data_IF_131397907308
#
_entry.id   IF_131397907308
#
_cell.length_a   1.000
_cell.length_b   1.000
_cell.length_c   1.000
_cell.angle_alpha   90.00
_cell.angle_beta   90.00
_cell.angle_gamma   90.00
#
_symmetry.space_group_name_H-M   'P 1'
#
loop_
_entity.id
_entity.type
_entity.pdbx_description
1 polymer ?
#
# COMPACT_ATOMS: atom_id res chain seq x y z
N UNK A 1 -0.43 -15.23 -0.48
CA UNK A 1 -1.36 -15.45 1.37
C UNK A 1 -1.72 -14.93 1.80
N UNK A 2 -2.86 -15.41 2.20
CA UNK A 2 -3.98 -14.59 3.36
C UNK A 2 -4.02 -15.38 4.92
N UNK A 3 -3.78 -13.98 5.64
CA UNK A 3 -3.60 -14.88 7.21
C UNK A 3 -4.27 -13.50 7.64
N UNK A 4 -4.73 -14.14 9.28
CA UNK A 4 -5.44 -13.04 9.89
C UNK A 4 -5.32 -13.46 11.36
N UNK A 5 -5.07 -12.77 12.51
CA UNK A 5 -5.26 -13.18 13.75
C UNK A 5 -6.41 -12.67 14.35
N UNK A 6 -7.33 -12.98 15.13
CA UNK A 6 -8.13 -12.88 15.76
C UNK A 6 -7.78 -13.18 17.51
N UNK A 7 -7.46 -11.81 18.21
CA UNK A 7 -7.32 -12.00 19.46
C UNK A 7 -8.02 -11.25 20.26
N UNK A 8 -8.29 -12.09 21.55
CA UNK A 8 -9.16 -11.47 22.61
C UNK A 8 -8.71 -12.65 24.03
N UNK A 9 -9.99 -12.37 24.84
CA UNK A 9 -10.24 -13.69 26.09
C UNK A 9 -10.65 -15.15 25.38
N UNK A 10 -10.20 -16.07 26.46
CA UNK A 10 -10.37 -17.29 26.27
C UNK A 10 -11.79 -17.50 25.73
N UNK A 11 -12.76 -17.02 26.08
CA UNK A 11 -14.47 -17.74 26.08
C UNK A 11 -14.39 -16.86 24.24
N UNK A 12 -14.13 -15.66 23.93
CA UNK A 12 -14.09 -15.25 23.01
C UNK A 12 -13.75 -15.93 21.75
N UNK A 13 -11.99 -16.30 21.63
CA UNK A 13 -11.45 -17.35 20.95
C UNK A 13 -12.08 -19.01 20.85
N UNK A 14 -12.68 -18.83 21.89
CA UNK A 14 -13.15 -20.64 21.50
C UNK A 14 -14.20 -21.10 21.35
N UNK A 15 -15.49 -19.20 21.31
CA UNK A 15 -16.15 -19.33 20.31
C UNK A 15 -16.51 -18.89 19.06
N UNK A 16 -15.15 -18.16 18.71
CA UNK A 16 -14.55 -17.43 17.48
C UNK A 16 -14.26 -19.21 16.62
N UNK A 17 -13.42 -19.82 17.61
CA UNK A 17 -12.38 -21.36 16.91
C UNK A 17 -13.86 -21.98 16.34
N UNK A 18 -15.13 -22.48 17.09
CA UNK A 18 -16.09 -22.79 16.25
C UNK A 18 -16.76 -22.41 15.30
N UNK A 19 -16.91 -21.13 14.86
CA UNK A 19 -16.85 -20.63 13.85
C UNK A 19 -16.09 -20.40 12.55
N UNK A 20 -14.61 -20.53 12.45
CA UNK A 20 -13.81 -20.98 12.28
C UNK A 20 -13.47 -22.43 11.12
N UNK A 21 -14.57 -23.27 11.83
CA UNK A 21 -14.43 -24.41 11.66
C UNK A 21 -15.36 -24.59 10.78
N UNK A 22 -16.68 -23.84 11.03
CA UNK A 22 -18.36 -23.93 10.40
C UNK A 22 -18.05 -23.17 9.28
N UNK A 23 -16.76 -22.33 8.61
CA UNK A 23 -16.37 -21.68 7.86
C UNK A 23 -15.38 -22.44 7.11
N UNK A 24 -15.15 -22.90 7.27
CA UNK A 24 -14.54 -23.57 6.64
C UNK A 24 -12.54 -23.31 6.58
N UNK A 25 -12.67 -22.05 7.51
CA UNK A 25 -11.30 -21.96 8.18
C UNK A 25 -10.29 -22.18 9.27
N UNK A 26 -10.56 -23.63 9.51
CA UNK A 26 -9.84 -24.72 10.15
C UNK A 26 -8.72 -25.48 9.06
N UNK A 27 -8.25 -24.89 8.26
CA UNK A 27 -7.32 -25.31 7.57
C UNK A 27 -6.10 -26.37 7.32
N UNK A 28 -6.11 -27.92 7.32
CA UNK A 28 -4.83 -28.27 7.89
C UNK A 28 -3.70 -27.87 7.42
N UNK A 29 -2.30 -27.75 8.05
CA UNK A 29 -1.00 -27.44 7.91
C UNK A 29 -1.12 -25.85 7.47
N UNK A 30 -1.86 -24.94 7.90
CA UNK A 30 -1.76 -23.62 8.12
C UNK A 30 -0.60 -22.80 8.50
N UNK A 31 0.94 -23.90 9.35
CA UNK A 31 1.96 -23.69 9.77
C UNK A 31 2.81 -22.67 8.93
N UNK A 32 2.29 -22.49 7.51
CA UNK A 32 3.42 -21.86 6.84
C UNK A 32 2.95 -20.52 6.25
N UNK A 33 1.84 -20.18 6.51
CA UNK A 33 1.19 -19.12 6.97
C UNK A 33 1.50 -18.18 8.11
N UNK A 34 1.82 -19.26 9.48
CA UNK A 34 1.89 -18.35 10.53
C UNK A 34 3.46 -18.44 10.64
N UNK A 35 4.43 -19.18 10.11
CA UNK A 35 6.02 -18.62 9.94
C UNK A 35 6.23 -17.51 9.28
N UNK A 36 5.83 -17.70 8.05
CA UNK A 36 5.66 -16.15 7.64
C UNK A 36 5.31 -14.66 8.38
N UNK A 37 4.22 -14.86 8.94
CA UNK A 37 3.69 -13.90 9.80
C UNK A 37 4.58 -13.69 10.37
N UNK A 38 5.13 -14.35 11.49
CA UNK A 38 6.12 -14.36 12.59
C UNK A 38 7.38 -13.50 11.95
N UNK A 39 7.55 -14.10 10.71
CA UNK A 39 9.11 -13.39 9.86
C UNK A 39 8.60 -11.87 9.85
N UNK A 40 7.41 -12.23 9.51
CA UNK A 40 7.16 -10.72 9.06
C UNK A 40 7.02 -9.49 10.27
N UNK A 41 6.35 -9.82 11.45
CA UNK A 41 6.69 -9.15 12.78
C UNK A 41 8.16 -9.13 13.80
N UNK A 42 8.76 -9.59 13.26
CA UNK A 42 9.99 -9.76 13.72
C UNK A 42 10.93 -9.08 12.73
N UNK A 43 10.78 -8.90 11.52
CA UNK A 43 11.81 -7.92 10.53
C UNK A 43 11.17 -6.83 10.06
N UNK A 44 9.66 -6.65 9.40
CA UNK A 44 9.15 -5.47 9.48
C UNK A 44 8.40 -5.03 10.11
N UNK A 45 7.54 -5.39 11.52
CA UNK A 45 7.03 -4.43 12.34
C UNK A 45 8.02 -3.66 13.39
N UNK A 46 9.39 -3.74 13.30
CA UNK A 46 10.21 -2.91 14.27
C UNK A 46 10.45 -1.32 13.20
N UNK A 47 10.26 -1.56 11.87
CA UNK A 47 10.64 -0.91 10.80
C UNK A 47 9.77 0.08 10.61
N UNK A 48 8.14 0.24 11.00
CA UNK A 48 7.10 0.42 10.57
C UNK A 48 6.80 2.10 11.15
N UNK A 49 8.34 2.68 11.94
CA UNK A 49 8.06 3.82 12.22
C UNK A 49 9.02 4.75 11.02
N UNK A 50 9.97 3.95 10.47
CA UNK A 50 11.11 3.99 9.58
C UNK A 50 10.28 4.53 7.90
N UNK A 51 8.75 3.47 7.43
CA UNK A 51 8.51 3.37 6.72
C UNK A 51 7.59 4.69 6.29
N UNK A 52 7.17 4.89 7.16
CA UNK A 52 5.88 6.11 7.70
C UNK A 52 6.89 7.10 7.50
N UNK A 53 8.19 7.59 8.30
CA UNK A 53 8.71 8.58 7.83
C UNK A 53 8.97 9.04 6.49
N UNK A 54 9.58 7.81 5.90
CA UNK A 54 9.83 8.03 4.22
C UNK A 54 8.40 8.49 3.35
N UNK A 55 7.07 8.05 3.97
CA UNK A 55 5.74 8.26 3.40
C UNK A 55 5.40 9.72 3.37
N UNK A 56 5.76 10.35 4.75
CA UNK A 56 6.23 11.88 4.75
C UNK A 56 6.16 12.33 3.95
N UNK A 57 7.86 12.07 3.93
CA UNK A 57 9.12 12.75 2.79
C UNK A 57 8.24 12.52 1.49
N UNK A 58 8.19 11.37 0.97
CA UNK A 58 7.46 11.22 -0.44
C UNK A 58 5.94 12.46 -0.68
N UNK A 59 5.05 12.29 0.39
CA UNK A 59 3.75 12.87 0.49
C UNK A 59 3.92 14.24 0.59
N UNK A 60 5.33 15.07 0.96
CA UNK A 60 5.63 16.39 1.26
C UNK A 60 6.02 16.63 -0.21
N UNK A 61 7.26 15.84 -1.12
CA UNK A 61 7.77 16.30 -2.24
C UNK A 61 6.67 16.05 -3.54
N UNK A 62 5.31 14.95 -3.67
CA UNK A 62 4.58 15.17 -4.32
C UNK A 62 3.54 16.19 -4.18
N UNK A 63 3.17 16.77 -3.01
CA UNK A 63 2.70 18.10 -2.88
C UNK A 63 2.93 19.39 -3.32
N UNK A 64 4.35 19.25 -2.97
CA UNK A 64 5.42 20.56 -3.49
C UNK A 64 5.41 20.54 -4.73
N UNK A 65 5.52 19.51 -5.61
CA UNK A 65 5.38 20.01 -6.88
C UNK A 65 4.45 20.26 -7.97
N UNK A 66 3.18 20.14 -7.10
CA UNK A 66 1.86 20.60 -7.69
C UNK A 66 1.10 20.27 -8.61
N UNK A 67 1.60 19.31 -9.26
CA UNK A 67 1.47 18.34 -10.18
C UNK A 67 -0.26 17.18 -9.71
N UNK A 68 0.04 16.82 -8.53
CA UNK A 68 -0.64 16.16 -8.08
C UNK A 68 -0.82 16.54 -6.10
N UNK A 69 -2.23 15.68 -5.26
CA UNK A 69 -1.92 15.91 -4.08
C UNK A 69 -2.36 14.90 -3.43
N UNK A 70 -1.56 14.37 -2.49
CA UNK A 70 -2.00 13.29 -1.14
C UNK A 70 -3.38 13.81 -0.23
N UNK A 71 -3.77 12.58 0.10
CA UNK A 71 -4.82 12.20 1.27
C UNK A 71 -4.31 10.96 2.31
N UNK A 72 -3.72 11.21 3.25
CA UNK A 72 -4.15 12.30 4.17
C UNK A 72 -2.98 13.54 3.55
N UNK A 73 -2.69 14.83 3.61
CA UNK A 73 -1.49 15.95 3.16
C UNK A 73 -0.31 15.38 3.74
N UNK A 74 -0.61 15.24 5.05
CA UNK A 74 0.65 14.34 6.10
C UNK A 74 0.24 12.75 6.50
N UNK A 75 0.88 12.35 5.96
CA UNK A 75 0.08 10.37 5.79
C UNK A 75 0.93 10.28 7.72
N UNK A 76 0.11 9.54 8.44
CA UNK A 76 -0.46 8.84 9.62
C UNK A 76 0.57 7.42 9.34
N UNK A 77 0.37 7.16 8.64
CA UNK A 77 1.06 5.88 8.13
C UNK A 77 1.87 5.27 6.86
N UNK A 78 2.20 4.18 6.59
CA UNK A 78 3.04 4.24 5.50
C UNK A 78 2.34 4.43 3.99
N UNK A 79 0.87 4.39 4.19
CA UNK A 79 -0.01 4.12 3.08
C UNK A 79 -1.00 5.44 2.82
N UNK A 80 -1.18 5.88 2.23
CA UNK A 80 -1.66 7.26 1.56
C UNK A 80 -2.13 7.18 -0.02
N UNK A 81 -2.90 8.36 -0.24
CA UNK A 81 -3.78 8.25 -1.47
C UNK A 81 -2.91 9.38 -2.39
N UNK A 82 -2.74 9.07 -3.51
CA UNK A 82 -2.21 10.24 -4.23
C UNK A 82 -3.36 10.40 -5.35
N UNK A 83 -4.07 11.84 -5.07
CA UNK A 83 -5.21 12.65 -6.07
C UNK A 83 -4.20 13.06 -7.80
N UNK A 84 -4.57 12.68 -8.74
CA UNK A 84 -4.04 12.85 -10.09
C UNK A 84 -5.39 13.64 -10.90
N UNK A 85 -5.19 14.83 -11.23
CA UNK A 85 -5.59 15.66 -12.52
C UNK A 85 -5.68 15.00 -13.74
N UNK A 86 -5.97 13.28 -13.90
CA UNK A 86 -6.48 13.06 -15.15
C UNK A 86 -6.85 11.83 -15.35
N UNK A 87 -7.31 11.46 -16.03
CA UNK A 87 -8.73 10.19 -16.07
C UNK A 87 -7.88 8.35 -15.85
N UNK A 88 -8.39 8.01 -15.12
CA UNK A 88 -7.34 6.77 -14.86
C UNK A 88 -6.72 5.39 -15.57
N UNK A 89 -7.43 6.05 -16.69
CA UNK A 89 -7.13 4.88 -18.03
C UNK A 89 -5.89 5.66 -18.78
N UNK A 90 -5.50 7.01 -18.97
CA UNK A 90 -4.39 7.99 -18.62
C UNK A 90 -3.00 7.12 -17.41
N UNK A 91 -3.70 6.96 -16.15
CA UNK A 91 -2.65 6.83 -15.57
C UNK A 91 -2.29 5.14 -15.58
N UNK A 92 -3.47 4.62 -16.07
CA UNK A 92 -3.10 2.98 -16.15
C UNK A 92 -1.90 2.75 -17.22
N UNK A 93 -2.26 3.93 -18.87
CA UNK A 93 -1.11 3.63 -19.20
C UNK A 93 0.02 3.94 -19.28
N UNK A 94 0.22 5.04 -18.64
CA UNK A 94 1.54 6.07 -18.16
C UNK A 94 2.41 5.17 -17.58
N UNK A 95 1.59 4.02 -16.17
CA UNK A 95 1.79 3.12 -15.35
C UNK A 95 2.92 2.01 -16.26
N UNK A 96 2.00 1.26 -16.99
CA UNK A 96 2.50 0.11 -17.79
C UNK A 96 3.67 0.67 -18.55
N UNK A 97 3.73 2.05 -19.42
CA UNK A 97 5.14 2.46 -20.01
C UNK A 97 5.98 2.97 -19.01
N UNK A 98 5.99 3.55 -17.68
CA UNK A 98 6.81 3.61 -16.78
C UNK A 98 7.61 2.01 -16.73
N UNK A 99 6.84 1.43 -16.43
CA UNK A 99 7.02 -0.30 -16.05
C UNK A 99 8.25 -1.03 -16.90
N UNK A 100 7.46 -0.66 -18.34
CA UNK A 100 8.07 -1.16 -19.38
C UNK A 100 10.15 -0.86 -20.13
N UNK A 101 9.52 0.96 -19.55
CA UNK A 101 10.89 1.89 -19.63
C UNK A 101 11.99 1.73 -18.93
N UNK A 102 11.77 1.39 -17.37
CA UNK A 102 12.62 1.71 -16.45
C UNK A 102 12.34 0.22 -15.26
N UNK A 103 11.21 -0.63 -15.62
CA UNK A 103 11.40 -1.69 -14.26
C UNK A 103 11.00 -0.84 -13.14
N UNK A 104 10.69 -0.20 -12.88
CA UNK A 104 9.88 0.84 -11.71
C UNK A 104 8.21 0.12 -12.31
N UNK A 105 7.70 0.03 -11.16
CA UNK A 105 6.47 -0.64 -10.87
C UNK A 105 5.91 0.38 -9.89
N UNK A 106 4.34 1.09 -10.65
CA UNK A 106 3.78 1.56 -9.77
C UNK A 106 2.16 1.07 -9.68
N UNK A 107 1.10 1.94 -8.49
CA UNK A 107 -0.21 1.38 -8.81
C UNK A 107 -0.64 1.21 -9.70
N UNK A 108 -0.97 -0.05 -10.45
CA UNK A 108 -2.02 -0.46 -11.28
C UNK A 108 -3.19 0.21 -11.72
N UNK A 109 -3.71 -0.17 -10.50
CA UNK A 109 -5.53 -0.01 -10.49
C UNK A 109 -5.66 1.82 -10.20
N UNK A 110 -5.46 2.71 -10.89
CA UNK A 110 -6.38 3.73 -10.41
C UNK A 110 -7.83 3.66 -10.16
N UNK A 111 -7.93 4.17 -9.31
CA UNK A 111 -9.49 4.33 -8.63
C UNK A 111 -10.08 5.76 -9.48
N UNK A 112 -11.43 5.51 -10.03
CA UNK A 112 -12.07 6.41 -10.32
C UNK A 112 -12.48 7.15 -9.46
N UNK A 113 -12.61 8.36 -9.55
CA UNK A 113 -13.44 9.51 -8.63
C UNK A 113 -14.61 9.80 -9.47
N UNK A 114 -15.33 10.23 -8.56
CA UNK A 114 -17.13 10.99 -8.91
C UNK A 114 -16.64 11.86 -10.25
N UNK A 115 -15.98 12.74 -10.12
CA UNK A 115 -15.11 13.45 -11.50
C UNK A 115 -14.45 12.21 -12.01
N UNK A 116 -14.51 12.02 -13.54
CA UNK A 116 -13.96 11.48 -14.75
C UNK A 116 -12.63 11.81 -14.98
N UNK A 117 -12.84 13.42 -14.89
CA UNK A 117 -11.34 13.77 -15.26
C UNK A 117 -9.84 13.72 -14.26
N UNK A 118 -10.55 12.79 -13.25
CA UNK A 118 -9.31 12.79 -11.63
C UNK A 118 -9.73 11.40 -11.73
N UNK A 119 -8.72 10.71 -10.89
CA UNK A 119 -8.17 9.63 -10.50
C UNK A 119 -7.39 9.41 -8.75
N UNK A 120 -7.63 8.64 -7.86
CA UNK A 120 -6.79 8.19 -7.08
C UNK A 120 -5.60 7.00 -7.59
N UNK A 121 -4.77 7.08 -7.23
CA UNK A 121 -3.68 5.58 -6.63
C UNK A 121 -3.53 5.81 -5.36
N UNK A 122 -3.07 4.54 -5.16
CA UNK A 122 -2.50 4.32 -3.45
C UNK A 122 -1.51 3.93 -3.29
N UNK A 123 -0.12 4.57 -3.00
CA UNK A 123 1.18 4.13 -2.41
C UNK A 123 1.24 3.76 -0.94
N UNK A 124 1.79 2.73 -0.73
CA UNK A 124 2.46 2.14 0.46
C UNK A 124 3.62 2.05 0.30
N UNK A 125 4.69 2.49 1.25
CA UNK A 125 6.00 2.75 1.30
C UNK A 125 6.30 1.26 2.03
N UNK A 126 7.14 0.39 1.82
CA UNK A 126 7.81 -0.50 2.52
C UNK A 126 9.20 -1.27 2.07
N UNK A 127 9.59 -2.16 2.17
CA UNK A 127 10.99 -2.35 2.26
C UNK A 127 11.83 -1.86 1.00
N UNK A 128 11.35 -2.15 -0.74
CA UNK A 128 11.66 -1.89 -1.85
C UNK A 128 11.32 0.33 -2.02
N UNK A 129 10.34 0.67 -1.22
CA UNK A 129 10.16 2.18 -1.71
C UNK A 129 11.34 2.34 -1.20
N UNK A 130 11.76 2.14 -0.25
CA UNK A 130 12.99 2.84 0.46
C UNK A 130 14.18 2.93 -0.52
N UNK A 131 14.49 2.45 -1.35
CA UNK A 131 15.44 2.72 -1.99
C UNK A 131 15.24 3.46 -3.32
N UNK A 132 14.05 4.38 -3.39
CA UNK A 132 13.92 5.62 -4.08
C UNK A 132 14.14 7.30 -3.16
N UNK A 133 14.28 8.03 -3.19
CA UNK A 133 14.47 8.98 -2.56
C UNK A 133 12.46 9.69 -2.72
N UNK A 134 12.22 10.54 -1.75
CA UNK A 134 10.98 11.12 -2.16
C UNK A 134 11.32 12.04 -3.51
N UNK A 135 12.40 12.59 -3.90
CA UNK A 135 11.92 13.23 -4.98
C UNK A 135 12.05 12.29 -6.31
N UNK A 136 12.47 10.93 -6.51
CA UNK A 136 12.59 10.23 -7.38
C UNK A 136 11.10 9.62 -7.24
N UNK A 137 9.98 9.88 -6.07
CA UNK A 137 8.94 9.07 -6.16
C UNK A 137 7.71 10.22 -7.04
N UNK A 138 8.19 11.46 -6.32
CA UNK A 138 6.83 12.43 -7.02
C UNK A 138 7.63 12.87 -8.19
N UNK A 139 9.27 12.79 -9.21
CA UNK A 139 9.18 12.68 -10.56
C UNK A 139 8.42 11.33 -11.63
N UNK A 140 8.49 10.16 -10.70
CA UNK A 140 7.40 9.27 -11.64
C UNK A 140 6.10 9.75 -11.33
N UNK A 141 5.49 10.17 -10.17
CA UNK A 141 4.45 10.45 -10.38
C UNK A 141 3.99 11.73 -11.13
N UNK A 142 4.82 12.57 -11.42
CA UNK A 142 4.77 13.64 -12.46
C UNK A 142 4.39 13.07 -13.96
N UNK A 143 5.02 12.07 -14.41
CA UNK A 143 4.92 10.83 -15.20
C UNK A 143 3.74 10.19 -15.55
N UNK A 144 2.65 10.45 -14.81
CA UNK A 144 1.56 9.65 -14.54
C UNK A 144 0.46 10.70 -15.62
N UNK A 145 0.98 11.61 -16.27
CA UNK A 145 0.17 12.94 -17.36
C UNK A 145 -0.23 11.65 -18.75
#
# INVERSE_FOLDING_TARGET
>A
MRGAVLAGDRETVDAASMWRRRLGGATPDSWHAAVTALMGLDEVLPRMAEFRDHAVGVAAAINADGYATTRPRVPQTPLFHVHLPVPKDVVAAAAQRILAESGVELPRHPRSSPDPTRCAIELTIGVVSLEFTPREVADLIRRLR
#
